data_IF_677541717016
#
_entry.id   IF_677541717016
#
_cell.length_a   1.000
_cell.length_b   1.000
_cell.length_c   1.000
_cell.angle_alpha   90.00
_cell.angle_beta   90.00
_cell.angle_gamma   90.00
#
_symmetry.space_group_name_H-M   'P 1'
#
loop_
_entity.id
_entity.type
_entity.pdbx_description
1 polymer ?
#
# COMPACT_ATOMS: atom_id res chain seq x y z
N UNK A 1 17.24 22.53 -7.76
CA UNK A 1 16.49 21.09 -7.59
C UNK A 1 15.77 20.75 -6.74
N UNK A 2 14.65 20.83 -6.78
CA UNK A 2 13.72 20.58 -5.49
C UNK A 2 14.10 19.32 -5.18
N UNK A 3 13.85 19.02 -3.41
CA UNK A 3 14.23 18.00 -2.62
C UNK A 3 12.55 17.93 -2.51
N UNK A 4 12.24 17.00 -3.29
CA UNK A 4 10.19 16.14 -3.10
C UNK A 4 10.43 15.55 -1.56
N UNK A 5 9.74 16.27 -1.14
CA UNK A 5 9.57 15.43 0.60
C UNK A 5 9.14 14.26 0.89
N UNK A 6 9.99 13.63 0.56
CA UNK A 6 10.45 12.09 0.96
C UNK A 6 9.59 12.30 2.43
N UNK A 7 8.36 11.87 2.57
CA UNK A 7 7.67 11.40 3.74
C UNK A 7 7.27 10.19 3.26
N UNK A 8 7.91 9.06 3.80
CA UNK A 8 7.22 7.89 3.44
C UNK A 8 6.18 7.26 3.86
N UNK A 9 5.41 6.41 3.50
CA UNK A 9 4.22 5.91 4.23
C UNK A 9 4.63 4.80 5.27
N UNK A 10 3.77 5.08 6.32
CA UNK A 10 4.24 4.13 7.53
C UNK A 10 4.96 3.15 7.28
N UNK A 11 5.78 2.35 7.83
CA UNK A 11 6.77 0.83 7.41
C UNK A 11 5.28 -0.16 8.25
N UNK A 12 4.66 0.59 9.29
CA UNK A 12 3.61 -0.63 9.80
C UNK A 12 2.61 -1.07 8.71
N UNK A 13 2.18 0.24 7.88
CA UNK A 13 1.01 0.45 7.09
C UNK A 13 1.06 -0.70 5.76
N UNK A 14 2.54 -0.35 5.73
CA UNK A 14 2.96 -1.27 4.71
C UNK A 14 3.20 -2.59 4.96
N UNK A 15 3.15 -3.24 6.17
CA UNK A 15 3.87 -4.71 6.28
C UNK A 15 2.38 -5.22 6.58
N UNK A 16 1.68 -4.62 7.18
CA UNK A 16 0.11 -5.03 7.24
C UNK A 16 -0.94 -5.26 6.14
N UNK A 17 0.10 -4.91 4.47
CA UNK A 17 -1.00 -5.19 3.56
C UNK A 17 -1.45 -7.40 3.23
N UNK A 18 -2.67 -6.84 2.81
CA UNK A 18 -3.10 -8.76 2.23
C UNK A 18 -1.95 -9.21 1.00
N UNK A 19 -2.05 -10.33 1.16
CA UNK A 19 -1.18 -10.77 -0.07
C UNK A 19 -1.65 -12.11 -1.04
N UNK A 20 -3.06 -11.33 -1.81
CA UNK A 20 -3.56 -11.79 -2.78
C UNK A 20 -2.78 -13.29 -3.33
N UNK A 21 -3.47 -14.07 -4.13
CA UNK A 21 -3.07 -14.80 -5.26
C UNK A 21 -2.91 -14.46 -6.38
N UNK A 22 -1.76 -14.44 -6.88
CA UNK A 22 -2.22 -14.08 -8.92
C UNK A 22 -3.27 -15.16 -9.31
N UNK A 23 -4.03 -14.31 -10.14
CA UNK A 23 -5.45 -14.75 -10.12
C UNK A 23 -6.53 -14.31 -9.08
N UNK A 24 -6.34 -14.25 -7.86
CA UNK A 24 -7.54 -13.80 -6.74
C UNK A 24 -7.44 -12.62 -7.06
N UNK A 25 -6.60 -11.18 -7.58
CA UNK A 25 -6.60 -9.96 -7.99
C UNK A 25 -7.67 -9.62 -8.68
N UNK A 26 -8.31 -8.03 -8.55
CA UNK A 26 -9.11 -7.46 -9.35
C UNK A 26 -8.17 -7.21 -10.45
N UNK A 27 -7.35 -6.82 -10.63
CA UNK A 27 -6.49 -6.40 -11.84
C UNK A 27 -5.56 -7.84 -12.17
N UNK A 28 -5.32 -7.50 -13.33
CA UNK A 28 -4.09 -8.81 -13.47
C UNK A 28 -2.63 -8.34 -14.31
N UNK A 29 -2.72 -6.82 -14.12
CA UNK A 29 -1.13 -6.39 -14.01
C UNK A 29 -1.16 -5.30 -13.27
N UNK A 30 0.18 -5.15 -13.00
CA UNK A 30 0.68 -4.18 -12.17
C UNK A 30 0.78 -2.33 -13.03
N UNK A 31 -0.15 -2.12 -12.26
CA UNK A 31 0.28 -0.64 -12.71
C UNK A 31 1.33 0.39 -12.21
N UNK A 32 2.51 -0.26 -11.59
CA UNK A 32 3.54 0.79 -11.18
C UNK A 32 5.18 0.39 -12.22
N UNK A 33 4.64 -1.18 -12.36
CA UNK A 33 5.58 -1.40 -13.92
C UNK A 33 5.28 -1.91 -14.82
N UNK A 34 4.07 -1.75 -14.82
CA UNK A 34 3.34 -1.71 -15.83
C UNK A 34 3.72 -3.63 -16.32
N UNK A 35 3.74 -4.80 -15.81
CA UNK A 35 3.66 -5.91 -16.10
C UNK A 35 2.97 -6.69 -15.71
N UNK A 36 2.64 -7.63 -16.36
CA UNK A 36 1.49 -8.59 -15.93
C UNK A 36 1.91 -9.37 -14.56
N UNK A 37 1.10 -10.06 -13.88
CA UNK A 37 0.99 -10.98 -12.69
C UNK A 37 1.35 -12.23 -13.07
N UNK A 38 2.52 -12.63 -13.11
CA UNK A 38 2.91 -13.81 -12.93
C UNK A 38 3.27 -14.88 -11.61
N UNK A 39 2.80 -16.24 -12.00
CA UNK A 39 3.16 -16.94 -10.89
C UNK A 39 4.25 -17.19 -10.20
N UNK A 40 4.03 -16.88 -8.62
CA UNK A 40 5.13 -16.95 -8.48
C UNK A 40 5.52 -15.11 -7.84
N UNK A 41 4.69 -14.33 -8.19
CA UNK A 41 4.99 -13.09 -7.70
C UNK A 41 4.22 -13.27 -6.32
N UNK A 42 5.05 -12.03 -5.63
CA UNK A 42 4.61 -11.55 -4.17
C UNK A 42 3.67 -10.43 -4.95
N UNK A 43 2.31 -10.65 -4.89
CA UNK A 43 1.55 -9.32 -4.87
C UNK A 43 1.48 -9.02 -3.93
N UNK A 44 0.63 -7.82 -3.36
CA UNK A 44 0.26 -6.63 -2.01
C UNK A 44 -1.19 -6.50 -2.45
N UNK A 45 -2.03 -6.82 -1.98
CA UNK A 45 -3.55 -5.85 -2.11
C UNK A 45 -3.07 -4.47 -1.32
N UNK A 46 -3.47 -3.03 -1.78
CA UNK A 46 -3.79 -1.63 -0.90
C UNK A 46 -5.33 -2.01 -0.33
N UNK A 47 -5.11 -1.89 0.86
CA UNK A 47 -6.61 -1.60 2.03
C UNK A 47 -6.86 -0.35 1.96
N UNK A 48 -7.80 0.17 1.84
CA UNK A 48 -9.53 -0.20 1.47
C UNK A 48 -9.29 -0.47 0.17
N UNK A 49 -8.66 0.01 -0.68
CA UNK A 49 -9.17 0.20 -2.37
C UNK A 49 -9.05 -1.11 -2.85
N UNK A 50 -8.38 -2.03 -2.28
CA UNK A 50 -8.41 -3.19 -2.68
C UNK A 50 -7.71 -3.42 -4.40
N UNK A 51 -7.10 -2.17 -4.87
CA UNK A 51 -6.05 -2.60 -6.01
C UNK A 51 -4.72 -3.03 -5.75
N UNK A 52 -4.29 -4.38 -6.14
CA UNK A 52 -3.42 -5.27 -6.16
C UNK A 52 -1.87 -4.50 -6.95
N UNK A 53 -0.97 -4.75 -6.46
CA UNK A 53 0.11 -4.58 -6.94
C UNK A 53 1.61 -5.68 -6.70
N UNK A 54 2.81 -5.55 -7.09
CA UNK A 54 4.26 -6.48 -6.82
C UNK A 54 4.57 -5.97 -5.01
N UNK A 55 4.76 -6.42 -4.36
CA UNK A 55 5.20 -6.61 -3.77
C UNK A 55 6.74 -5.42 -3.13
N UNK A 56 7.38 -5.23 -4.00
CA UNK A 56 8.36 -4.49 -4.47
C UNK A 56 7.76 -3.24 -4.82
N UNK A 57 7.06 -3.41 -6.13
CA UNK A 57 6.29 -2.18 -6.29
C UNK A 57 5.58 -1.21 -5.39
N UNK A 58 4.82 -1.78 -4.41
CA UNK A 58 3.85 -1.50 -3.62
C UNK A 58 4.71 -0.28 -2.43
N UNK A 59 6.03 -1.35 -2.09
CA UNK A 59 6.78 -0.64 -1.23
C UNK A 59 7.15 0.49 -2.06
N UNK A 60 7.88 0.82 -3.34
CA UNK A 60 8.17 1.61 -3.82
C UNK A 60 7.03 2.91 -3.91
N UNK A 61 6.15 2.34 -4.31
CA UNK A 61 4.61 3.64 -4.42
C UNK A 61 4.82 4.02 -3.23
N UNK A 62 4.51 3.12 -2.38
CA UNK A 62 4.75 3.98 -1.12
C UNK A 62 5.41 4.72 -0.29
N UNK A 63 6.92 4.85 -0.90
CA UNK A 63 7.70 5.49 -0.71
C UNK A 63 8.14 6.75 -1.12
N UNK A 64 7.38 6.78 -2.51
CA UNK A 64 7.31 7.86 -3.36
C UNK A 64 6.22 8.62 -3.20
N UNK A 65 4.87 8.08 -3.03
CA UNK A 65 4.20 8.59 -3.28
C UNK A 65 2.81 7.64 -1.72
N UNK A 66 2.03 8.53 -1.12
CA UNK A 66 1.69 7.88 0.06
C UNK A 66 -0.27 7.60 -0.52
N UNK A 67 -0.15 7.61 -1.87
CA UNK A 67 -2.04 7.99 -2.75
C UNK A 67 -1.45 6.50 -3.60
N UNK A 68 -2.88 5.66 -3.83
CA UNK A 68 -2.97 4.80 -4.88
C UNK A 68 -2.93 5.77 -5.94
N UNK A 69 -2.13 5.58 -7.10
CA UNK A 69 -1.87 5.91 -8.28
C UNK A 69 -3.55 5.56 -9.21
N UNK A 70 -4.38 4.31 -9.01
CA UNK A 70 -5.23 3.82 -9.56
C UNK A 70 -6.41 4.64 -8.81
N UNK A 71 -7.40 4.78 -7.87
CA UNK A 71 -8.09 5.66 -7.45
C UNK A 71 -7.74 6.93 -6.22
N UNK A 72 -6.51 6.98 -6.13
CA UNK A 72 -6.26 8.72 -5.40
C UNK A 72 -6.09 8.48 -3.76
N UNK A 73 -6.91 7.04 -3.61
CA UNK A 73 -6.58 6.89 -2.21
C UNK A 73 -5.59 7.01 -1.21
N UNK A 74 -5.54 8.31 -0.12
CA UNK A 74 -3.95 7.97 0.57
C UNK A 74 -4.10 7.45 1.87
N UNK A 75 -2.73 6.91 1.59
CA UNK A 75 -2.94 5.75 3.39
C UNK A 75 -2.13 6.86 4.10
N UNK A 76 -2.91 6.92 5.96
CA UNK A 76 -2.08 7.44 6.71
C UNK A 76 -0.76 7.19 7.04
N UNK A 77 -0.24 8.87 6.93
CA UNK A 77 1.40 8.58 7.72
C UNK A 77 2.02 7.92 9.30
N UNK A 78 2.74 8.00 9.39
CA UNK A 78 3.34 7.54 10.79
C UNK A 78 2.52 7.89 11.87
N UNK A 79 2.23 9.36 11.90
CA UNK A 79 1.39 9.88 12.89
C UNK A 79 -0.08 9.65 12.67
N UNK A 80 -0.68 9.73 11.54
CA UNK A 80 -2.12 9.48 11.50
C UNK A 80 -2.12 7.56 11.77
N UNK A 81 -1.25 7.04 10.94
CA UNK A 81 -1.59 5.43 11.78
C UNK A 81 -1.06 5.23 13.27
N UNK A 82 -0.28 6.01 14.14
CA UNK A 82 -0.40 6.14 15.53
C UNK A 82 -1.59 6.71 16.18
N UNK A 83 -2.38 8.08 15.66
CA UNK A 83 -3.71 8.06 16.31
C UNK A 83 -4.65 7.32 15.64
N UNK A 84 -4.52 6.50 14.56
CA UNK A 84 -5.48 5.10 14.32
C UNK A 84 -5.20 3.79 15.49
N UNK A 85 -4.27 3.83 15.27
CA UNK A 85 -3.46 2.73 16.65
C UNK A 85 -4.47 3.38 17.94
N UNK A 86 -4.13 4.60 18.56
CA UNK A 86 -4.20 4.96 19.78
C UNK A 86 -5.83 4.66 19.72
N UNK A 87 -6.50 5.39 18.77
CA UNK A 87 -8.04 5.49 19.00
C UNK A 87 -8.57 4.09 19.07
N UNK A 88 -7.70 2.53 18.17
CA UNK A 88 -8.19 1.21 18.47
C UNK A 88 -7.88 0.84 19.88
N UNK A 89 -7.02 1.69 20.37
CA UNK A 89 -6.52 0.84 21.66
C UNK A 89 -8.19 1.33 23.20
N UNK A 90 -9.03 2.09 23.00
CA UNK A 90 -9.85 2.47 23.73
C UNK A 90 -11.32 1.85 23.95
N UNK A 91 -11.28 0.62 22.97
CA UNK A 91 -12.75 0.21 22.65
C UNK A 91 -12.47 -1.21 23.49
N UNK A 92 -12.38 -1.33 25.02
CA UNK A 92 -12.66 -2.26 26.12
C UNK A 92 -12.16 -2.46 26.92
N UNK A 93 -13.49 -1.41 28.02
CA UNK A 93 -14.24 -2.03 28.45
C UNK A 93 -15.40 -0.84 29.19
#
# INVERSE_FOLDING_TARGET
AGAFGFWPASSKAMARMHVPRVGDTREDHCHVCLEDFEEGDMLRTMMPCAHSSHQHCIFSLLHDQRDCSVCGFKRPNEEEQYELDARTSDGSN
#
